data_IF_765370730061
#
_entry.id   IF_765370730061
#
_cell.length_a   1.000
_cell.length_b   1.000
_cell.length_c   1.000
_cell.angle_alpha   90.00
_cell.angle_beta   90.00
_cell.angle_gamma   90.00
#
_symmetry.space_group_name_H-M   'P 1'
#
loop_
_entity.id
_entity.type
_entity.pdbx_description
1 polymer ?
#
# COMPACT_ATOMS: atom_id res chain seq x y z
N UNK A 1 21.05 -8.87 -24.42
CA UNK A 1 21.44 -9.59 -23.00
C UNK A 1 21.53 -8.99 -21.79
N UNK A 2 21.32 -7.71 -21.32
CA UNK A 2 21.46 -6.93 -20.25
C UNK A 2 19.83 -6.26 -19.27
N UNK A 3 19.10 -6.92 -19.74
CA UNK A 3 17.52 -6.66 -19.70
C UNK A 3 16.98 -6.91 -18.89
N UNK A 4 17.65 -8.57 -18.77
CA UNK A 4 17.05 -9.47 -17.57
C UNK A 4 17.42 -9.45 -16.56
N UNK A 5 18.84 -9.12 -16.24
CA UNK A 5 19.20 -8.59 -14.92
C UNK A 5 18.88 -7.58 -14.12
N UNK A 6 18.39 -6.50 -15.10
CA UNK A 6 17.53 -5.02 -14.48
C UNK A 6 15.98 -5.77 -13.72
N UNK A 7 15.55 -6.35 -14.36
CA UNK A 7 14.15 -6.74 -14.28
C UNK A 7 14.31 -8.05 -13.07
N UNK A 8 14.99 -8.34 -12.63
CA UNK A 8 15.25 -9.58 -11.47
C UNK A 8 15.69 -8.48 -10.24
N UNK A 9 16.18 -7.67 -10.89
CA UNK A 9 16.93 -6.73 -9.24
C UNK A 9 15.63 -5.92 -9.43
N UNK A 10 14.82 -5.32 -10.00
CA UNK A 10 13.52 -4.69 -9.69
C UNK A 10 12.72 -5.57 -9.33
N UNK A 11 12.55 -6.73 -9.33
CA UNK A 11 11.57 -7.20 -8.41
C UNK A 11 12.15 -7.76 -7.79
N UNK A 12 13.29 -8.38 -7.01
CA UNK A 12 13.78 -8.55 -5.59
C UNK A 12 13.41 -7.37 -5.04
N UNK A 13 14.03 -5.83 -5.43
CA UNK A 13 13.86 -4.52 -4.74
C UNK A 13 11.91 -4.32 -4.58
N UNK A 14 10.91 -5.38 -5.46
CA UNK A 14 9.61 -4.80 -4.96
C UNK A 14 9.57 -6.26 -4.22
N UNK A 15 9.68 -7.05 -4.13
CA UNK A 15 9.35 -7.84 -2.97
C UNK A 15 9.69 -7.20 -1.66
N UNK A 16 10.83 -6.88 -1.36
CA UNK A 16 10.96 -6.44 -0.12
C UNK A 16 10.38 -5.00 0.06
N UNK A 17 9.66 -4.54 -0.67
CA UNK A 17 8.82 -3.52 -0.64
C UNK A 17 6.80 -4.13 -0.53
N UNK A 18 7.03 -5.07 -0.59
CA UNK A 18 6.04 -5.16 -0.64
C UNK A 18 5.84 -6.46 0.43
N UNK A 19 6.81 -7.43 1.15
CA UNK A 19 6.57 -7.73 2.07
C UNK A 19 6.53 -6.54 3.77
N UNK A 20 7.38 -5.79 3.35
CA UNK A 20 7.60 -4.46 4.29
C UNK A 20 6.22 -3.54 4.83
N UNK A 21 5.36 -3.43 3.72
CA UNK A 21 4.12 -2.62 3.32
C UNK A 21 2.97 -4.22 4.42
N UNK A 22 2.57 -5.56 4.08
CA UNK A 22 1.59 -6.85 4.42
C UNK A 22 3.01 -7.57 4.53
N UNK A 23 2.28 -8.59 5.68
CA UNK A 23 2.73 -9.78 5.99
C UNK A 23 2.33 -10.56 5.34
N UNK A 24 3.11 -11.50 4.66
CA UNK A 24 2.87 -12.95 3.81
C UNK A 24 2.89 -13.80 4.50
N UNK A 25 2.21 -14.60 4.34
CA UNK A 25 1.51 -16.12 4.90
C UNK A 25 3.15 -16.70 4.87
N UNK A 26 3.22 -17.74 6.11
CA UNK A 26 4.71 -18.47 6.31
C UNK A 26 5.14 -19.61 4.65
N UNK A 27 3.35 -19.68 4.59
CA UNK A 27 3.72 -20.80 3.63
C UNK A 27 4.70 -20.64 2.55
N UNK A 28 5.49 -21.57 1.83
CA UNK A 28 6.76 -21.50 1.06
C UNK A 28 5.59 -21.30 -0.45
N UNK A 29 4.50 -21.70 -0.91
CA UNK A 29 4.19 -21.15 -1.56
C UNK A 29 3.78 -19.46 -1.80
N UNK A 30 3.09 -19.42 -1.36
CA UNK A 30 2.70 -17.89 -0.78
C UNK A 30 3.97 -16.41 -0.99
N UNK A 31 5.14 -17.22 -0.59
CA UNK A 31 6.26 -16.29 -1.23
C UNK A 31 6.57 -16.50 -1.88
N UNK A 32 6.98 -17.83 -2.74
CA UNK A 32 7.04 -17.60 -4.43
C UNK A 32 5.71 -16.63 -5.31
N UNK A 33 4.42 -17.08 -4.73
CA UNK A 33 3.47 -16.32 -5.49
C UNK A 33 3.51 -14.95 -5.20
N UNK A 34 3.58 -14.44 -4.14
CA UNK A 34 4.07 -12.79 -3.70
C UNK A 34 5.44 -12.27 -4.80
N UNK A 35 6.52 -12.87 -5.14
CA UNK A 35 7.58 -12.75 -6.10
C UNK A 35 7.08 -12.32 -7.55
N UNK A 36 5.99 -13.34 -7.61
CA UNK A 36 5.50 -13.68 -8.80
C UNK A 36 4.82 -12.99 -9.18
N UNK A 37 3.86 -12.05 -8.35
CA UNK A 37 3.00 -10.89 -8.90
C UNK A 37 3.62 -9.70 -9.01
N UNK A 38 4.85 -9.35 -8.29
CA UNK A 38 5.32 -7.88 -8.63
C UNK A 38 6.40 -8.30 -9.58
N UNK A 39 6.39 -9.34 -10.10
CA UNK A 39 7.22 -9.38 -11.38
C UNK A 39 6.51 -9.61 -12.53
N UNK A 40 4.93 -10.09 -12.42
CA UNK A 40 4.07 -9.57 -13.71
C UNK A 40 3.98 -8.02 -13.71
N UNK A 41 3.81 -7.39 -12.33
CA UNK A 41 3.64 -5.83 -12.83
C UNK A 41 4.64 -5.09 -13.34
N UNK A 42 5.66 -5.63 -12.88
CA UNK A 42 7.11 -4.52 -13.37
C UNK A 42 7.43 -5.22 -14.98
N UNK A 43 7.27 -6.67 -15.45
CA UNK A 43 7.41 -7.28 -16.64
C UNK A 43 6.69 -7.17 -17.77
N UNK A 44 5.34 -6.38 -17.57
CA UNK A 44 4.25 -6.42 -18.11
C UNK A 44 4.15 -5.01 -19.28
N UNK A 45 3.96 -4.90 -20.38
CA UNK A 45 3.92 -3.57 -21.12
C UNK A 45 2.20 -3.31 -20.87
N UNK A 46 1.94 -1.56 -20.80
CA UNK A 46 0.88 -1.36 -20.96
C UNK A 46 0.55 -0.32 -21.49
N UNK A 47 -0.34 -0.33 -22.80
CA UNK A 47 -0.26 0.33 -24.25
C UNK A 47 -1.78 1.02 -23.59
N UNK A 48 -2.04 2.19 -24.30
CA UNK A 48 -3.32 2.71 -24.42
C UNK A 48 -3.78 2.33 -25.04
N UNK A 49 -5.84 2.46 -24.85
CA UNK A 49 -6.41 1.22 -25.74
C UNK A 49 -6.28 -0.17 -25.61
N UNK A 50 -5.08 -0.84 -24.91
CA UNK A 50 -5.01 -2.57 -24.99
C UNK A 50 -6.32 -2.97 -23.84
N UNK A 51 -6.64 -4.27 -24.18
CA UNK A 51 -7.87 -5.18 -23.36
C UNK A 51 -6.98 -6.38 -22.83
N UNK A 52 -5.32 -6.07 -23.66
CA UNK A 52 -5.08 -7.64 -23.52
C UNK A 52 -4.13 -8.15 -22.49
N UNK A 53 -3.44 -6.86 -21.97
CA UNK A 53 -2.48 -7.22 -20.68
C UNK A 53 -3.05 -6.72 -19.29
N UNK A 54 -4.28 -6.05 -19.86
CA UNK A 54 -4.46 -4.87 -18.11
C UNK A 54 -5.27 -6.25 -17.74
N UNK A 55 -6.47 -6.46 -18.14
CA UNK A 55 -7.52 -6.78 -17.28
C UNK A 55 -7.29 -8.48 -16.62
N UNK A 56 -6.47 -9.24 -17.23
CA UNK A 56 -5.51 -10.25 -16.92
C UNK A 56 -4.62 -10.14 -15.94
N UNK A 57 -3.73 -9.12 -16.11
CA UNK A 57 -2.43 -8.54 -14.61
C UNK A 57 -3.34 -8.19 -13.47
N UNK A 58 -4.56 -7.21 -13.60
CA UNK A 58 -5.27 -6.93 -12.85
C UNK A 58 -5.66 -8.06 -11.75
N UNK A 59 -6.76 -8.96 -12.05
CA UNK A 59 -7.19 -10.23 -11.71
C UNK A 59 -5.83 -10.82 -10.81
N UNK A 60 -5.01 -11.23 -11.33
CA UNK A 60 -4.32 -12.48 -10.71
C UNK A 60 -3.15 -11.66 -9.94
N UNK A 61 -3.59 -9.83 -9.86
CA UNK A 61 -2.62 -9.59 -8.20
C UNK A 61 -3.74 -9.39 -7.49
N UNK A 62 -4.54 -9.03 -7.75
CA UNK A 62 -5.55 -9.30 -6.84
C UNK A 62 -5.88 -10.33 -6.25
N UNK A 63 -5.90 -11.34 -6.89
CA UNK A 63 -5.99 -12.64 -6.51
C UNK A 63 -4.89 -13.26 -5.60
N UNK A 64 -3.47 -13.01 -6.37
CA UNK A 64 -2.10 -13.41 -5.70
C UNK A 64 -2.09 -12.82 -4.34
N UNK A 65 -2.08 -11.51 -4.22
CA UNK A 65 -2.03 -10.68 -3.09
C UNK A 65 -3.12 -11.04 -2.36
N UNK A 66 -4.10 -11.41 -2.39
CA UNK A 66 -5.55 -11.76 -1.71
C UNK A 66 -5.34 -13.18 -1.21
N UNK A 67 -4.50 -13.91 -1.74
CA UNK A 67 -4.33 -15.78 -1.79
C UNK A 67 -2.87 -15.88 -0.48
N UNK A 68 -1.84 -14.81 -1.36
CA UNK A 68 -0.53 -15.18 -0.55
C UNK A 68 -0.17 -14.21 1.21
N UNK A 69 -0.96 -13.20 1.02
CA UNK A 69 -0.72 -12.04 2.32
C UNK A 69 -1.85 -12.56 3.37
N UNK A 70 -1.55 -12.20 4.40
CA UNK A 70 -2.12 -12.19 5.97
C UNK A 70 -2.85 -10.96 6.17
N UNK A 71 -3.69 -10.90 7.45
CA UNK A 71 -4.35 -9.84 7.51
C UNK A 71 -6.09 -9.90 7.33
N UNK A 72 -6.66 -8.50 7.46
CA UNK A 72 -7.78 -8.69 7.09
C UNK A 72 -8.36 -8.41 5.36
N UNK A 73 -9.38 -8.84 4.89
CA UNK A 73 -10.01 -9.16 3.66
C UNK A 73 -9.61 -7.58 3.32
N UNK A 74 -10.20 -6.94 3.81
CA UNK A 74 -10.10 -5.40 3.64
C UNK A 74 -8.41 -4.26 3.46
N UNK A 75 -7.23 -4.93 3.85
CA UNK A 75 -6.35 -4.63 3.83
C UNK A 75 -5.62 -5.37 2.94
N UNK A 76 -5.84 -6.30 2.53
CA UNK A 76 -5.44 -7.30 0.84
C UNK A 76 -6.16 -6.73 -0.15
N UNK A 77 -6.93 -6.44 0.14
CA UNK A 77 -7.69 -5.10 -1.41
C UNK A 77 -7.32 -4.33 -1.93
N UNK A 78 -7.25 -3.67 -0.38
CA UNK A 78 -6.52 -1.97 -0.25
C UNK A 78 -5.22 -2.16 -0.95
N UNK A 79 -4.14 -2.99 -0.66
CA UNK A 79 -3.25 -3.27 -1.26
C UNK A 79 -2.71 -3.43 -2.20
N UNK A 80 -3.88 -4.52 -2.60
CA UNK A 80 -3.73 -5.34 -4.21
C UNK A 80 -4.01 -3.88 -5.02
N UNK A 81 -5.05 -3.34 -4.93
CA UNK A 81 -5.73 -2.35 -5.58
C UNK A 81 -4.30 -1.34 -5.52
N UNK A 82 -4.12 -0.82 -4.60
CA UNK A 82 -2.42 0.46 -4.73
C UNK A 82 -1.63 -0.47 -5.64
N UNK A 83 -1.20 -1.49 -5.32
CA UNK A 83 -0.42 -2.12 -5.90
C UNK A 83 -0.38 -2.16 -7.22
N UNK A 84 -1.42 -2.47 -7.98
CA UNK A 84 -2.04 -2.16 -9.74
C UNK A 84 -1.76 -0.80 -10.08
N UNK A 85 -2.49 0.06 -9.31
CA UNK A 85 -2.63 1.24 -10.10
C UNK A 85 -1.30 1.66 -10.08
N UNK A 86 -0.39 1.84 -9.16
CA UNK A 86 1.36 1.98 -8.92
C UNK A 86 1.35 1.45 -10.12
N UNK A 87 1.80 0.55 -10.11
CA UNK A 87 2.54 -0.11 -11.34
C UNK A 87 1.67 -0.08 -12.88
N UNK A 88 0.57 -0.01 -13.01
CA UNK A 88 0.32 -0.11 -14.29
C UNK A 88 0.10 1.81 -14.89
N UNK A 89 0.04 2.48 -13.94
CA UNK A 89 0.33 3.83 -14.28
C UNK A 89 1.97 4.30 -14.11
N UNK A 90 2.87 3.73 -14.05
CA UNK A 90 3.76 3.47 -14.17
C UNK A 90 4.42 3.12 -15.62
N UNK A 91 3.94 1.67 -15.47
CA UNK A 91 4.27 1.10 -16.92
C UNK A 91 3.83 1.93 -18.14
N UNK A 92 2.39 2.45 -17.96
CA UNK A 92 1.43 3.08 -18.72
C UNK A 92 2.41 4.61 -19.15
N UNK A 93 2.94 5.05 -18.32
CA UNK A 93 3.82 6.51 -18.79
C UNK A 93 5.01 5.87 -19.31
N UNK A 94 6.10 4.43 -19.25
CA UNK A 94 7.01 4.37 -19.70
C UNK A 94 7.16 3.50 -20.85
N UNK A 95 5.82 3.08 -20.96
CA UNK A 95 5.14 2.43 -22.69
C UNK A 95 4.81 3.24 -23.81
N UNK A 96 4.71 4.31 -23.40
CA UNK A 96 3.32 4.84 -24.16
C UNK A 96 4.46 6.20 -24.44
N UNK A 97 4.92 7.27 -23.66
CA UNK A 97 5.38 8.49 -23.29
C UNK A 97 6.73 8.27 -23.32
N UNK A 98 8.09 7.34 -22.96
CA UNK A 98 9.10 7.73 -23.04
C UNK A 98 9.62 6.73 -24.48
N UNK A 99 9.86 7.92 -24.96
CA UNK A 99 10.16 7.42 -27.01
C UNK A 99 11.86 6.81 -26.53
N UNK A 100 12.09 5.95 -25.69
CA UNK A 100 13.48 5.24 -25.43
C UNK A 100 13.65 4.38 -26.27
N UNK A 101 14.71 3.87 -26.31
CA UNK A 101 15.41 2.74 -26.66
C UNK A 101 14.36 1.57 -25.47
N UNK A 102 14.39 0.05 -25.93
CA UNK A 102 13.73 -0.80 -24.76
C UNK A 102 14.93 -1.07 -23.32
N UNK A 103 15.90 -0.76 -23.66
CA UNK A 103 17.17 -1.19 -22.71
C UNK A 103 16.71 0.45 -21.50
N UNK A 104 16.18 1.03 -22.00
CA UNK A 104 16.29 2.64 -20.89
C UNK A 104 15.40 2.44 -20.57
N UNK A 105 14.37 1.73 -20.98
CA UNK A 105 12.82 1.69 -20.24
C UNK A 105 12.84 0.54 -19.30
N UNK A 106 13.61 -0.23 -19.61
CA UNK A 106 13.50 -1.69 -18.24
C UNK A 106 14.89 -0.72 -17.07
N UNK A 107 15.59 -0.05 -17.28
CA UNK A 107 16.46 1.17 -15.95
C UNK A 107 15.30 1.79 -15.70
N UNK A 108 14.62 2.65 -16.34
CA UNK A 108 13.82 3.50 -15.55
C UNK A 108 12.38 2.62 -15.19
N UNK A 109 12.18 1.29 -15.13
CA UNK A 109 11.50 0.59 -14.58
C UNK A 109 12.42 -0.12 -13.14
N UNK A 110 13.79 -0.70 -13.42
CA UNK A 110 14.58 -0.73 -12.42
C UNK A 110 14.64 0.83 -11.34
N UNK A 111 14.93 1.78 -11.87
CA UNK A 111 14.90 3.08 -10.94
C UNK A 111 13.80 3.42 -10.29
N UNK A 112 12.51 3.26 -10.77
CA UNK A 112 11.24 3.58 -10.45
C UNK A 112 11.26 2.15 -9.30
N UNK A 113 11.85 0.88 -9.28
CA UNK A 113 11.67 -0.24 -7.90
C UNK A 113 12.40 0.71 -6.96
N UNK A 114 13.43 1.37 -7.21
CA UNK A 114 14.50 1.83 -6.36
C UNK A 114 13.36 3.08 -5.58
N UNK A 115 12.98 3.91 -6.45
CA UNK A 115 12.50 5.02 -5.65
C UNK A 115 11.22 4.38 -4.67
N UNK A 116 10.39 3.50 -5.09
CA UNK A 116 8.71 2.68 -4.73
C UNK A 116 9.82 2.38 -2.94
N UNK A 117 10.77 1.37 -3.47
CA UNK A 117 11.48 0.74 -2.15
C UNK A 117 12.16 1.56 -0.94
N UNK A 118 13.11 2.85 -1.44
CA UNK A 118 13.28 4.50 -0.62
C UNK A 118 12.05 4.84 -0.10
N UNK A 119 10.93 5.02 -1.04
CA UNK A 119 9.90 5.93 -0.31
C UNK A 119 8.78 5.05 0.23
N UNK A 120 9.14 3.80 0.42
CA UNK A 120 8.05 2.90 1.25
C UNK A 120 8.96 2.76 2.45
N UNK A 121 10.42 3.19 2.65
CA UNK A 121 11.23 2.84 3.88
C UNK A 121 11.19 3.80 4.73
N UNK A 122 11.17 4.65 3.96
CA UNK A 122 10.71 6.64 4.24
C UNK A 122 9.62 6.72 5.37
N UNK A 123 8.29 6.77 4.32
CA UNK A 123 7.11 6.24 5.31
C UNK A 123 6.81 5.78 6.16
N UNK A 124 7.68 4.55 6.03
CA UNK A 124 7.07 3.19 6.95
C UNK A 124 8.10 3.07 7.73
N UNK A 125 8.77 3.88 8.14
CA UNK A 125 10.22 3.44 9.07
C UNK A 125 9.57 3.50 10.65
N UNK A 126 8.57 3.69 10.71
CA UNK A 126 7.66 3.37 12.34
C UNK A 126 6.61 2.68 12.63
N UNK A 127 6.24 2.39 11.29
CA UNK A 127 5.24 1.01 11.58
C UNK A 127 5.46 0.08 12.13
N UNK A 128 4.69 -0.35 13.21
CA UNK A 128 4.50 -1.35 13.77
C UNK A 128 3.82 -2.45 13.06
N UNK A 129 4.25 -3.76 12.53
CA UNK A 129 3.65 -4.39 11.11
C UNK A 129 2.43 -5.09 11.93
N UNK A 130 2.28 -4.76 13.01
CA UNK A 130 1.27 -5.79 13.93
C UNK A 130 -0.13 -4.96 14.19
N UNK A 131 -0.28 -3.86 13.67
CA UNK A 131 -1.35 -2.43 13.94
C UNK A 131 -1.99 -2.55 12.45
N UNK A 132 -3.54 -3.31 12.84
CA UNK A 132 -4.21 -3.27 11.67
C UNK A 132 -5.17 -1.85 11.75
N UNK A 133 -5.61 -0.68 10.30
CA UNK A 133 -6.55 -0.21 10.12
C UNK A 133 -7.82 -0.69 11.01
N UNK A 134 -8.72 0.30 11.23
CA UNK A 134 -9.94 -0.13 11.45
C UNK A 134 -10.75 -0.25 9.98
N UNK A 135 -11.83 -1.26 10.10
CA UNK A 135 -12.72 -1.67 8.59
C UNK A 135 -12.94 -0.32 7.74
N UNK A 136 -13.40 0.69 8.62
CA UNK A 136 -14.29 2.14 7.90
C UNK A 136 -12.71 2.67 7.50
N UNK A 137 -11.98 2.77 7.97
CA UNK A 137 -10.33 3.74 7.73
C UNK A 137 -9.98 2.65 5.98
N UNK A 138 -10.04 1.41 6.31
CA UNK A 138 -9.72 0.75 5.03
C UNK A 138 -10.95 0.87 3.64
N UNK A 139 -12.00 1.16 4.26
CA UNK A 139 -13.07 1.12 3.25
C UNK A 139 -12.90 2.82 2.73
N UNK A 140 -12.61 3.59 3.59
CA UNK A 140 -12.28 4.93 2.79
C UNK A 140 -10.72 4.91 2.05
N UNK A 141 -10.01 4.42 2.47
CA UNK A 141 -8.64 4.16 1.26
C UNK A 141 -9.17 3.38 -0.07
N UNK A 142 -10.16 2.28 0.11
CA UNK A 142 -10.66 1.99 -1.60
C UNK A 142 -11.18 2.62 -2.15
N UNK A 143 -12.34 3.47 -1.22
CA UNK A 143 -12.65 4.68 -2.11
C UNK A 143 -12.17 5.31 -2.98
N UNK A 144 -10.47 5.90 -1.87
CA UNK A 144 -9.78 7.15 -2.31
C UNK A 144 -8.66 6.56 -3.50
N UNK A 145 -8.60 5.21 -3.41
CA UNK A 145 -7.88 4.15 -4.29
C UNK A 145 -8.54 4.71 -5.67
N UNK A 146 -10.35 4.25 -5.53
CA UNK A 146 -10.72 4.44 -6.98
C UNK A 146 -10.56 5.63 -7.73
N UNK A 147 -10.51 6.61 -7.53
CA UNK A 147 -10.34 7.76 -8.06
C UNK A 147 -8.83 7.68 -9.32
N UNK A 148 -7.75 7.45 -8.35
CA UNK A 148 -6.46 7.09 -9.42
C UNK A 148 -6.35 5.71 -10.59
N UNK A 149 -6.96 4.66 -9.69
CA UNK A 149 -7.42 3.75 -10.04
C UNK A 149 -8.73 3.46 -11.71
N UNK A 150 -9.25 4.63 -11.49
CA UNK A 150 -10.37 5.03 -12.53
C UNK A 150 -9.74 5.50 -13.46
N UNK A 151 -8.79 6.71 -13.26
CA UNK A 151 -8.24 7.16 -14.26
C UNK A 151 -7.27 6.23 -15.01
N UNK A 152 -6.71 5.45 -14.55
CA UNK A 152 -5.41 3.87 -15.58
C UNK A 152 -6.66 3.03 -15.99
N UNK A 153 -7.98 2.91 -15.19
CA UNK A 153 -9.25 2.18 -16.33
C UNK A 153 -9.18 2.75 -17.84
N UNK A 154 -9.56 4.37 -17.34
CA UNK A 154 -10.32 4.90 -18.46
C UNK A 154 -9.09 5.31 -19.32
N UNK A 155 -8.05 5.72 -19.26
CA UNK A 155 -6.71 5.61 -20.07
C UNK A 155 -6.29 4.20 -20.76
N UNK A 156 -5.99 3.40 -20.50
CA UNK A 156 -5.87 1.84 -20.98
C UNK A 156 -7.03 1.25 -21.63
N UNK A 157 -8.22 1.29 -20.74
CA UNK A 157 -9.00 0.51 -21.34
C UNK A 157 -9.72 1.26 -22.25
N UNK A 158 -10.60 2.53 -22.17
CA UNK A 158 -11.21 2.96 -22.85
C UNK A 158 -10.98 4.19 -23.75
N UNK A 159 -9.45 4.20 -23.99
CA UNK A 159 -9.05 5.46 -24.90
C UNK A 159 -8.88 4.42 -26.11
N UNK A 160 -9.09 4.48 -27.20
CA UNK A 160 -8.58 3.91 -28.79
C UNK A 160 -7.59 5.09 -28.86
N UNK A 161 -6.76 4.38 -29.21
CA UNK A 161 -5.29 5.43 -29.96
C UNK A 161 -5.42 6.15 -31.07
N UNK A 162 -6.49 5.29 -32.11
CA UNK A 162 -6.37 5.53 -33.72
C UNK A 162 -7.33 7.00 -33.68
N UNK A 163 -6.74 8.29 -33.98
CA UNK A 163 -7.71 8.93 -34.37
C UNK A 163 -7.32 10.37 -33.79
N UNK A 164 -7.19 10.14 -32.80
CA UNK A 164 -6.56 11.51 -31.58
C UNK A 164 -5.82 13.04 -32.17
N UNK A 165 -5.92 13.88 -31.86
CA UNK A 165 -5.10 14.74 -32.14
C UNK A 165 -3.58 15.17 -31.01
N UNK A 166 -2.59 15.15 -31.28
CA UNK A 166 -1.44 15.30 -30.35
C UNK A 166 -1.39 15.83 -29.12
N UNK A 167 -2.54 17.17 -29.08
CA UNK A 167 -3.09 17.28 -27.43
C UNK A 167 -3.61 16.51 -27.12
N UNK A 168 -4.56 15.45 -27.48
CA UNK A 168 -5.14 14.53 -26.46
C UNK A 168 -4.03 14.11 -25.63
N UNK A 169 -3.26 13.08 -26.35
CA UNK A 169 -1.70 12.40 -26.00
C UNK A 169 -1.43 13.36 -24.49
N UNK A 170 -1.42 14.38 -24.89
CA UNK A 170 -0.66 15.49 -23.62
C UNK A 170 -1.54 15.18 -22.22
N UNK A 171 -2.69 15.76 -22.94
CA UNK A 171 -3.57 15.15 -21.26
C UNK A 171 -3.99 14.37 -20.60
N UNK A 172 -3.80 12.84 -21.43
CA UNK A 172 -3.83 11.59 -21.19
C UNK A 172 -2.08 11.23 -20.23
N UNK A 173 -1.50 11.89 -21.03
CA UNK A 173 -0.08 11.83 -19.65
C UNK A 173 0.08 12.76 -19.05
N UNK A 174 -0.84 13.48 -18.75
CA UNK A 174 -1.10 14.84 -17.34
C UNK A 174 -2.10 13.96 -16.65
N UNK A 175 -2.72 12.99 -17.35
CA UNK A 175 -4.06 12.71 -16.27
C UNK A 175 -2.96 11.06 -15.48
N UNK A 176 -2.06 10.36 -16.16
CA UNK A 176 -1.35 9.42 -15.33
C UNK A 176 -0.66 9.91 -14.43
N UNK A 177 0.12 11.34 -14.87
CA UNK A 177 0.95 11.96 -13.73
C UNK A 177 0.05 12.48 -12.48
N UNK A 178 -1.25 12.79 -12.63
CA UNK A 178 -2.27 13.18 -11.41
C UNK A 178 -2.34 11.86 -10.82
N UNK A 179 -2.46 11.04 -12.02
CA UNK A 179 -2.64 9.18 -10.70
C UNK A 179 -1.94 9.02 -10.28
N UNK A 180 -0.12 8.90 -10.55
CA UNK A 180 0.85 9.14 -9.74
C UNK A 180 0.73 9.65 -8.38
N UNK A 181 0.78 11.17 -8.69
CA UNK A 181 0.69 11.98 -7.60
C UNK A 181 -0.63 11.48 -6.18
N UNK A 182 -1.52 11.16 -6.81
CA UNK A 182 -2.88 10.61 -5.83
C UNK A 182 -1.99 9.57 -5.15
N UNK A 183 -1.36 8.82 -6.18
CA UNK A 183 -0.83 7.55 -5.24
C UNK A 183 -0.18 7.69 -3.98
N UNK A 184 1.15 8.82 -4.42
CA UNK A 184 1.83 9.20 -3.70
C UNK A 184 1.02 10.01 -2.42
N UNK A 185 -0.19 10.79 -2.24
CA UNK A 185 -1.12 11.20 -1.89
C UNK A 185 -1.55 9.70 -0.48
N UNK A 186 -2.12 9.35 -1.22
CA UNK A 186 -2.59 7.85 -0.53
C UNK A 186 -1.60 7.00 0.09
N UNK A 187 -0.09 6.79 -0.10
CA UNK A 187 1.10 6.87 0.52
C UNK A 187 1.28 7.36 2.01
N UNK A 188 0.62 8.25 1.74
CA UNK A 188 0.60 9.01 2.70
C UNK A 188 -0.30 9.55 4.04
N UNK A 189 -1.51 9.15 3.17
CA UNK A 189 -2.83 8.81 4.00
C UNK A 189 -2.74 7.66 4.76
N UNK A 190 -2.16 6.86 4.23
CA UNK A 190 -2.18 5.30 5.00
C UNK A 190 -0.88 5.78 6.08
N UNK A 191 0.21 6.73 6.21
CA UNK A 191 1.55 6.71 7.19
C UNK A 191 0.14 7.63 8.17
N UNK A 192 0.02 8.70 7.82
CA UNK A 192 -0.83 9.52 8.48
C UNK A 192 -1.86 8.67 9.68
N UNK A 193 -2.49 7.80 8.66
CA UNK A 193 -3.87 7.10 10.00
C UNK A 193 -2.94 5.81 10.67
N UNK A 194 -2.11 5.54 10.16
CA UNK A 194 -1.26 4.35 11.37
C UNK A 194 -1.13 5.58 12.38
N UNK A 195 -0.52 6.33 12.14
CA UNK A 195 -0.12 7.35 13.40
C UNK A 195 -0.90 7.77 14.18
N UNK A 196 -1.78 8.13 13.74
CA UNK A 196 -3.13 8.94 14.75
C UNK A 196 -3.87 7.34 14.80
N UNK A 197 -3.93 6.22 14.56
CA UNK A 197 -4.43 4.91 15.03
C UNK A 197 -3.51 5.07 16.55
N UNK A 198 -1.58 4.80 16.37
CA UNK A 198 -1.32 4.40 17.44
C UNK A 198 -1.11 5.30 18.69
N UNK A 199 -1.51 6.91 18.32
CA UNK A 199 -1.56 7.80 19.25
C UNK A 199 -2.96 7.70 20.32
N UNK A 200 -4.31 7.27 19.57
CA UNK A 200 -5.13 6.86 20.02
C UNK A 200 -5.28 6.29 20.92
N UNK A 201 -4.61 4.44 20.26
CA UNK A 201 -4.05 3.31 21.50
C UNK A 201 -2.89 4.18 22.61
N UNK A 202 -2.01 4.61 22.26
CA UNK A 202 -1.07 5.19 23.36
C UNK A 202 -2.01 6.09 24.45
N UNK A 203 -3.02 7.13 24.34
CA UNK A 203 -3.92 8.30 24.65
C UNK A 203 -4.74 7.28 25.57
N UNK A 204 -5.28 6.06 25.36
CA UNK A 204 -6.30 5.04 25.69
C UNK A 204 -5.58 4.12 26.73
N UNK A 205 -4.28 4.07 26.63
CA UNK A 205 -3.60 3.52 27.85
C UNK A 205 -3.22 4.29 28.76
N UNK A 206 -2.90 4.74 28.37
CA UNK A 206 -3.01 6.20 29.47
C UNK A 206 -3.39 6.44 30.44
N UNK A 207 -5.17 6.67 29.64
CA UNK A 207 -6.05 7.08 30.32
C UNK A 207 -6.56 5.99 31.60
N UNK A 208 -6.53 4.66 30.82
CA UNK A 208 -6.58 3.09 31.67
C UNK A 208 -5.76 3.04 32.67
N UNK A 209 -4.68 3.30 32.60
CA UNK A 209 -3.68 3.39 33.90
C UNK A 209 -3.73 4.21 34.89
N UNK A 210 -3.89 5.64 34.36
CA UNK A 210 -4.47 6.56 35.41
C UNK A 210 -5.85 6.31 36.06
N UNK A 211 -6.72 5.72 35.56
CA UNK A 211 -8.13 5.43 36.31
C UNK A 211 -7.82 4.58 37.42
N UNK A 212 -6.51 3.02 37.08
CA UNK A 212 -6.15 2.43 37.64
C UNK A 212 -5.78 2.56 38.97
N UNK A 213 -4.35 3.66 38.57
CA UNK A 213 -4.31 3.84 40.24
C UNK A 213 -4.84 4.65 40.94
N UNK A 214 -5.94 5.59 40.39
CA UNK A 214 -7.06 6.40 41.25
C UNK A 214 -7.89 5.47 41.99
N UNK A 215 -8.41 4.42 41.33
CA UNK A 215 -8.97 3.36 42.16
C UNK A 215 -8.03 2.57 42.94
N UNK A 216 -6.64 2.06 42.88
CA UNK A 216 -6.35 1.75 44.24
C UNK A 216 -5.73 2.63 44.92
N UNK A 217 -5.39 4.13 45.01
CA UNK A 217 -5.67 4.63 45.89
C UNK A 217 -6.57 5.01 47.03
N UNK A 218 -8.01 4.92 46.25
CA UNK A 218 -9.15 4.67 46.82
C UNK A 218 -9.48 3.51 47.82
N UNK A 219 -9.05 2.44 47.43
CA UNK A 219 -9.08 1.01 48.15
C UNK A 219 -8.23 1.12 49.25
N UNK A 220 -6.77 1.93 48.97
CA UNK A 220 -5.68 1.85 50.14
C UNK A 220 -6.69 2.78 51.07
N UNK A 221 -7.13 3.78 50.99
CA UNK A 221 -7.82 4.43 52.05
C UNK A 221 -9.12 3.94 52.09
N UNK A 222 -10.19 3.20 51.89
CA UNK A 222 -10.72 2.60 52.58
C UNK A 222 -10.05 1.33 53.31
N UNK A 223 -9.41 0.42 53.05
CA UNK A 223 -8.35 -0.45 54.08
C UNK A 223 -7.95 0.36 55.40
N UNK A 224 -7.39 1.86 55.10
CA UNK A 224 -6.77 2.51 56.09
C UNK A 224 -7.91 2.22 57.32
N UNK A 225 -8.76 3.03 56.48
CA UNK A 225 -10.41 3.57 57.27
C UNK A 225 -11.17 2.15 58.14
N UNK A 226 -11.21 0.87 57.24
CA UNK A 226 -11.35 0.25 58.34
C UNK A 226 -10.59 -0.31 58.98
N UNK A 227 -8.92 -0.55 59.15
CA UNK A 227 -8.15 -1.08 60.25
C UNK A 227 -8.25 0.25 61.57
N UNK A 228 -8.49 1.38 61.13
CA UNK A 228 -8.70 2.36 62.14
C UNK A 228 -9.96 1.93 62.97
N UNK A 229 -11.11 2.14 62.21
CA UNK A 229 -12.38 1.92 63.14
C UNK A 229 -12.26 0.47 63.72
N UNK A 230 -12.04 -0.52 63.31
CA UNK A 230 -11.67 -2.09 63.64
C UNK A 230 -10.38 -1.74 65.01
N UNK A 231 -9.71 -0.88 65.29
CA UNK A 231 -8.87 -0.99 66.08
C UNK A 231 -9.62 0.32 67.51
N UNK A 232 -10.68 0.91 67.15
CA UNK A 232 -10.71 1.72 68.10
C UNK A 232 -12.31 1.03 68.43
N UNK A 233 -12.68 -0.09 68.22
CA UNK A 233 -14.16 -1.21 68.69
C UNK A 233 -13.69 -2.24 69.26
N UNK A 234 -12.23 -2.61 69.62
CA UNK A 234 -11.67 -3.89 70.15
C UNK A 234 -11.07 -3.02 71.31
#
# INVERSE_FOLDING_TARGET
>A
MKVFPLLIGANVLNYFTVTHFIQVKKKWWAKIGIFIVPFLLTGMIMYIGEWTNFPPTFGVVLLGTYLCCEGSSLKKITFGLLSVTVYCTANALFDNYLDISDSDRYWGRFLFAVVLFVGMKLFFRSADREEELSSSMWGLLILLILTPLGIVFSVILLTNRYGWAREAERFLCVLLLIALFAVIGLLWTVQVLMRQKRMEREHMYMEMNRKYYEIMEQQHFEIRRLKHDMANHL
#
